data_IF_764204218740
#
_entry.id   IF_764204218740
#
_cell.length_a   1.000
_cell.length_b   1.000
_cell.length_c   1.000
_cell.angle_alpha   90.00
_cell.angle_beta   90.00
_cell.angle_gamma   90.00
#
_symmetry.space_group_name_H-M   'P 1'
#
loop_
_entity.id
_entity.type
_entity.pdbx_description
1 polymer ?
#
# COMPACT_ATOMS: atom_id res chain seq x y z
N UNK A 1 -11.50 8.35 12.19
CA UNK A 1 -11.20 6.96 11.24
C UNK A 1 -9.53 7.17 10.53
N UNK A 2 -9.32 7.63 9.57
CA UNK A 2 -7.75 7.68 9.04
C UNK A 2 -7.12 8.27 9.84
N UNK A 3 -7.01 9.17 11.05
CA UNK A 3 -5.55 9.67 12.46
C UNK A 3 -5.81 8.16 12.97
N UNK A 4 -6.97 7.58 13.14
CA UNK A 4 -7.04 6.55 14.64
C UNK A 4 -6.41 5.41 14.10
N UNK A 5 -6.29 5.10 13.09
CA UNK A 5 -5.88 3.80 11.88
C UNK A 5 -4.13 4.24 12.13
N UNK A 6 -3.42 5.70 12.12
CA UNK A 6 -2.04 6.02 12.10
C UNK A 6 -1.91 5.81 13.36
N UNK A 7 -2.58 6.74 14.25
CA UNK A 7 -2.40 6.42 16.05
C UNK A 7 -1.72 4.69 16.27
N UNK A 8 -3.00 3.68 15.70
CA UNK A 8 -2.71 2.54 15.73
C UNK A 8 -1.68 1.82 15.26
N UNK A 9 -1.05 2.51 14.00
CA UNK A 9 0.53 1.83 13.75
C UNK A 9 1.35 2.02 14.53
N UNK A 10 1.59 3.45 14.68
CA UNK A 10 2.55 4.23 15.69
C UNK A 10 2.70 2.80 16.86
N UNK A 11 1.55 2.58 17.51
CA UNK A 11 1.45 1.99 18.55
C UNK A 11 1.77 0.78 18.55
N UNK A 12 1.52 -0.05 17.71
CA UNK A 12 2.01 -1.49 17.31
C UNK A 12 3.53 -1.38 16.90
N UNK A 13 3.89 -0.13 16.67
CA UNK A 13 5.53 -0.19 16.19
C UNK A 13 6.21 -0.07 17.51
N UNK A 14 5.56 0.77 18.98
CA UNK A 14 6.24 0.73 20.14
C UNK A 14 5.78 -0.85 20.71
N UNK A 15 4.69 -0.99 20.53
CA UNK A 15 4.75 -1.83 21.47
C UNK A 15 5.31 -3.33 21.18
N UNK A 16 5.05 -3.48 19.51
CA UNK A 16 6.48 -5.00 19.21
C UNK A 16 7.58 -3.97 18.48
N UNK A 17 8.35 -3.45 19.27
CA UNK A 17 9.55 -2.85 18.96
C UNK A 17 10.24 -3.19 17.69
N UNK A 18 9.52 -2.60 16.83
CA UNK A 18 9.40 -2.85 14.89
C UNK A 18 10.52 -1.52 14.82
N UNK A 19 11.46 -2.77 13.98
CA UNK A 19 12.73 -1.90 13.32
C UNK A 19 12.96 -1.85 11.69
N UNK A 20 11.82 -2.94 10.86
CA UNK A 20 11.77 -2.38 9.32
C UNK A 20 10.00 -1.84 9.53
N UNK A 21 9.71 -1.51 8.38
CA UNK A 21 8.47 -1.43 8.04
C UNK A 21 8.66 -1.66 6.53
N UNK A 22 7.52 -2.77 6.11
CA UNK A 22 7.61 -3.48 5.16
C UNK A 22 6.50 -2.75 3.64
N UNK A 23 6.32 -2.26 2.55
CA UNK A 23 5.58 -1.26 2.39
C UNK A 23 5.53 -2.01 1.00
N UNK A 24 4.10 -2.60 0.50
CA UNK A 24 3.51 -3.69 -0.32
C UNK A 24 2.57 -3.51 -1.08
N UNK A 25 2.68 -3.59 -2.55
CA UNK A 25 1.70 -3.16 -3.32
C UNK A 25 1.66 -4.36 -4.50
N UNK A 26 0.95 -4.22 -5.26
CA UNK A 26 0.42 -5.51 -6.13
C UNK A 26 0.87 -5.23 -7.65
N UNK A 27 1.59 -5.48 -8.05
CA UNK A 27 1.69 -5.38 -9.63
C UNK A 27 0.45 -6.18 -10.45
N UNK A 28 1.02 -5.76 -12.34
CA UNK A 28 -0.25 -6.13 -13.25
C UNK A 28 -0.48 -7.70 -13.26
N UNK A 29 1.17 -8.60 -12.77
CA UNK A 29 0.09 -9.90 -12.70
C UNK A 29 0.09 -10.41 -11.31
N UNK A 30 -0.46 -10.09 -10.65
CA UNK A 30 -0.64 -10.34 -9.24
C UNK A 30 0.35 -10.52 -8.03
N UNK A 31 1.35 -10.16 -8.60
CA UNK A 31 2.44 -10.41 -7.66
C UNK A 31 2.81 -9.24 -6.59
N UNK A 32 3.31 -9.62 -5.25
CA UNK A 32 3.60 -9.08 -4.42
C UNK A 32 4.77 -8.03 -4.52
N UNK A 33 5.24 -7.11 -4.70
CA UNK A 33 6.08 -6.06 -4.85
C UNK A 33 6.31 -5.74 -3.32
N UNK A 34 7.39 -5.50 -2.69
CA UNK A 34 8.00 -4.55 -1.67
C UNK A 34 9.08 -4.02 -1.69
N UNK A 35 9.11 -2.79 -0.74
CA UNK A 35 10.64 -2.80 -0.15
C UNK A 35 10.24 -2.04 0.98
N UNK A 36 11.72 -1.95 2.08
CA UNK A 36 11.70 -2.25 3.15
C UNK A 36 12.26 -0.77 3.27
N UNK A 37 11.97 -0.04 4.36
CA UNK A 37 12.49 1.22 4.71
C UNK A 37 12.16 1.21 6.63
N UNK A 38 13.58 1.76 7.06
CA UNK A 38 13.87 1.82 8.64
C UNK A 38 12.52 2.27 9.15
N UNK A 39 12.41 1.99 10.52
CA UNK A 39 11.27 2.71 11.30
C UNK A 39 11.05 3.84 11.38
N UNK A 40 12.20 4.42 11.91
CA UNK A 40 12.55 6.38 11.69
C UNK A 40 12.05 6.78 10.63
N UNK A 41 11.89 6.39 9.51
CA UNK A 41 11.65 6.91 7.90
C UNK A 41 10.11 6.73 7.99
N UNK A 42 9.37 5.99 8.93
CA UNK A 42 7.89 6.47 8.75
C UNK A 42 7.23 7.12 9.87
N UNK A 43 6.82 8.21 9.01
CA UNK A 43 6.28 9.55 9.85
C UNK A 43 4.44 9.28 9.49
N UNK A 44 3.86 10.37 10.09
CA UNK A 44 2.72 10.86 9.84
C UNK A 44 2.24 11.25 8.71
N UNK A 45 3.13 11.90 8.53
CA UNK A 45 3.03 12.54 6.86
C UNK A 45 3.43 11.55 5.55
N UNK A 46 3.96 10.43 6.57
CA UNK A 46 4.05 9.27 5.12
C UNK A 46 3.18 9.20 4.69
N UNK A 47 1.82 8.82 5.52
CA UNK A 47 0.71 8.15 5.41
C UNK A 47 0.02 9.80 3.94
N UNK A 48 0.66 10.51 3.84
CA UNK A 48 -0.18 11.46 2.83
C UNK A 48 1.21 11.95 1.66
N UNK A 49 2.38 12.22 1.96
CA UNK A 49 3.36 11.91 0.76
C UNK A 49 4.20 10.70 0.13
N UNK A 50 3.77 9.86 0.59
CA UNK A 50 4.27 8.66 0.69
C UNK A 50 5.59 8.70 0.39
N UNK A 51 6.23 7.23 -0.76
CA UNK A 51 7.63 6.65 -0.51
C UNK A 51 7.60 6.61 -1.88
N UNK A 52 8.56 7.19 -2.51
CA UNK A 52 9.10 7.37 -4.08
C UNK A 52 9.35 5.93 -3.96
N UNK A 53 9.25 5.08 -5.44
CA UNK A 53 10.37 4.13 -6.19
C UNK A 53 9.92 4.02 -7.74
N UNK A 54 11.29 3.32 -8.19
CA UNK A 54 11.40 2.99 -9.51
C UNK A 54 10.23 2.37 -9.93
N UNK A 55 8.98 3.06 -10.61
CA UNK A 55 7.89 1.87 -11.62
C UNK A 55 8.53 1.49 -12.82
N UNK A 56 9.75 1.88 -13.03
CA UNK A 56 10.38 0.73 -14.34
C UNK A 56 10.68 -0.39 -13.86
N UNK A 57 11.49 -0.91 -12.66
CA UNK A 57 11.25 -1.86 -12.16
C UNK A 57 9.86 -2.91 -12.20
N UNK A 58 8.80 -2.39 -12.28
CA UNK A 58 7.95 -3.05 -12.33
C UNK A 58 7.21 -3.34 -13.70
N UNK A 59 7.13 -4.50 -13.99
CA UNK A 59 6.96 -5.22 -15.28
C UNK A 59 5.33 -4.89 -16.30
N UNK A 60 5.40 -4.24 -16.96
CA UNK A 60 4.23 -3.36 -17.54
C UNK A 60 3.65 -2.23 -17.16
N UNK A 61 4.36 -1.49 -15.90
CA UNK A 61 4.05 0.06 -15.71
C UNK A 61 4.15 0.94 -16.24
N UNK A 62 5.99 1.79 -15.94
CA UNK A 62 6.62 2.45 -16.70
C UNK A 62 7.52 2.73 -17.48
N UNK A 63 8.37 3.51 -18.02
CA UNK A 63 9.24 3.33 -18.95
C UNK A 63 10.30 4.18 -17.84
N UNK A 64 11.74 3.62 -18.26
CA UNK A 64 12.66 4.15 -17.98
C UNK A 64 12.61 5.77 -17.83
N UNK A 65 12.14 6.49 -18.85
CA UNK A 65 12.09 7.91 -19.21
C UNK A 65 11.41 9.04 -17.73
N UNK A 66 9.94 7.97 -17.44
CA UNK A 66 9.14 8.80 -16.40
C UNK A 66 8.81 7.52 -15.74
N UNK A 67 9.61 6.73 -14.75
CA UNK A 67 9.84 5.87 -14.04
C UNK A 67 9.55 6.20 -12.22
N UNK A 68 9.62 7.52 -12.06
CA UNK A 68 9.32 7.95 -10.42
C UNK A 68 7.59 8.08 -10.41
N UNK A 69 7.87 6.84 -9.36
CA UNK A 69 6.37 6.59 -8.99
C UNK A 69 6.44 6.89 -7.08
N UNK A 70 4.97 7.05 -6.62
CA UNK A 70 4.89 7.19 -4.88
C UNK A 70 4.06 5.60 -5.02
N UNK A 71 4.41 5.10 -3.36
CA UNK A 71 3.64 4.09 -2.54
C UNK A 71 3.23 5.17 -1.92
N UNK A 72 1.95 4.95 -1.07
CA UNK A 72 1.35 5.89 0.10
C UNK A 72 0.72 4.70 0.42
N UNK A 73 1.29 4.91 2.09
CA UNK A 73 0.56 3.43 3.03
C UNK A 73 -0.50 3.67 3.42
N UNK A 74 -1.64 2.37 3.36
CA UNK A 74 -3.17 2.53 3.81
C UNK A 74 -3.00 2.29 5.48
N UNK A 75 -3.18 3.24 6.47
CA UNK A 75 -2.61 2.79 8.22
C UNK A 75 -3.67 1.43 8.15
N UNK A 76 -4.64 1.00 7.63
CA UNK A 76 -5.69 0.35 8.39
C UNK A 76 -5.31 -1.53 7.41
N UNK A 77 -4.35 -1.26 7.46
CA UNK A 77 -3.73 -2.84 6.64
C UNK A 77 -2.55 -3.35 7.33
N UNK A 78 -1.76 -2.43 8.59
CA UNK A 78 -1.22 -2.48 9.30
C UNK A 78 -1.57 -3.92 10.25
N UNK A 79 -0.29 -4.50 9.68
CA UNK A 79 0.12 -6.05 10.50
C UNK A 79 1.77 -6.65 10.59
N UNK A 80 1.70 -7.00 11.99
CA UNK A 80 3.78 -7.22 12.06
C UNK A 80 3.67 -8.91 11.44
N UNK A 81 4.77 -8.76 10.89
CA UNK A 81 5.08 -9.88 9.53
C UNK A 81 6.12 -11.13 10.69
N UNK A 82 4.79 -12.12 10.65
CA UNK A 82 5.49 -13.22 11.80
C UNK A 82 6.39 -14.32 11.03
N UNK A 83 6.96 -13.69 9.82
CA UNK A 83 7.86 -14.29 9.21
C UNK A 83 9.34 -13.93 8.90
N UNK A 84 9.32 -12.77 9.46
CA UNK A 84 10.72 -11.83 9.16
C UNK A 84 11.37 -12.24 10.27
N UNK A 85 12.39 -11.88 10.47
CA UNK A 85 13.39 -12.25 11.42
C UNK A 85 13.64 -11.05 12.42
N UNK A 86 14.17 -9.99 11.88
CA UNK A 86 13.93 -8.91 12.29
C UNK A 86 12.09 -8.40 12.82
N UNK A 87 11.90 -7.32 13.67
CA UNK A 87 10.65 -7.04 14.14
C UNK A 87 10.38 -5.94 13.08
N UNK A 88 9.29 -6.11 11.99
CA UNK A 88 8.75 -5.76 10.90
C UNK A 88 7.29 -5.39 10.84
N UNK A 89 7.54 -4.17 10.40
CA UNK A 89 5.32 -3.84 10.31
C UNK A 89 5.00 -3.90 9.08
N UNK A 90 4.16 -4.61 8.19
CA UNK A 90 3.97 -4.73 7.02
C UNK A 90 2.82 -3.51 6.98
N UNK A 91 2.42 -2.80 5.35
CA UNK A 91 1.59 -1.63 5.27
C UNK A 91 1.03 -2.44 3.31
N UNK A 92 -0.15 -2.40 3.50
CA UNK A 92 -0.10 -2.12 2.20
C UNK A 92 -0.64 -1.06 1.60
N UNK A 93 -0.01 -0.62 0.30
CA UNK A 93 0.09 0.96 -0.58
C UNK A 93 -1.02 1.17 -1.89
N UNK A 94 -1.51 1.85 -1.18
CA UNK A 94 -1.93 2.83 -2.80
C UNK A 94 -0.73 2.77 -3.55
N UNK A 95 -0.93 2.92 -5.12
CA UNK A 95 -0.01 3.65 -6.10
C UNK A 95 -0.24 4.61 -6.86
N UNK A 96 0.57 5.72 -6.86
CA UNK A 96 -0.06 7.17 -7.38
C UNK A 96 1.02 7.79 -8.47
N UNK A 97 0.78 8.23 -9.47
CA UNK A 97 1.77 9.63 -10.01
C UNK A 97 2.17 10.54 -9.44
N UNK A 98 3.50 10.55 -9.15
CA UNK A 98 4.32 11.74 -7.86
C UNK A 98 3.73 13.15 -8.96
N UNK A 99 3.74 13.61 -10.15
CA UNK A 99 3.13 14.91 -11.21
C UNK A 99 1.88 14.60 -10.74
N UNK A 100 1.02 13.72 -11.22
CA UNK A 100 -0.38 14.56 -11.42
C UNK A 100 -1.33 14.64 -9.84
N UNK A 101 -0.64 13.20 -8.93
CA UNK A 101 -1.40 12.91 -7.81
C UNK A 101 -2.57 12.24 -7.77
N UNK A 102 -2.46 11.55 -8.78
CA UNK A 102 -3.84 10.59 -9.15
C UNK A 102 -2.86 9.07 -8.88
N UNK A 103 -4.19 8.42 -8.09
CA UNK A 103 -3.31 7.19 -8.42
C UNK A 103 -3.54 6.58 -9.69
N UNK A 104 -2.84 5.31 -9.45
CA UNK A 104 -2.04 4.93 -10.84
C UNK A 104 -3.15 3.79 -11.22
N UNK A 105 -3.48 4.26 -12.71
CA UNK A 105 -4.37 3.42 -13.62
C UNK A 105 -4.24 1.73 -13.89
N UNK A 106 -2.43 1.37 -13.60
CA UNK A 106 -2.64 0.19 -13.55
C UNK A 106 -2.45 -0.92 -12.57
N UNK A 107 -2.47 -0.26 -11.73
CA UNK A 107 -3.00 -0.96 -10.27
C UNK A 107 -3.87 -1.44 -9.64
N UNK A 108 -3.66 -2.89 -9.39
CA UNK A 108 -4.82 -3.38 -9.48
C UNK A 108 -5.62 -3.39 -7.90
N UNK A 109 -4.95 -2.64 -7.14
CA UNK A 109 -5.43 -2.68 -6.12
C UNK A 109 -6.95 -0.84 -6.27
N UNK A 110 -6.02 -0.19 -7.25
CA UNK A 110 -7.27 1.15 -7.34
C UNK A 110 -8.15 0.64 -8.04
N UNK A 111 -7.90 -0.81 -9.24
CA UNK A 111 -9.05 -1.34 -9.89
C UNK A 111 -9.99 -1.98 -9.34
N UNK A 112 -9.78 -2.87 -7.87
CA UNK A 112 -10.81 -3.03 -7.09
C UNK A 112 -11.13 -2.34 -6.08
N UNK A 113 -11.01 -0.87 -5.97
CA UNK A 113 -11.59 0.41 -5.21
C UNK A 113 -11.99 0.93 -6.58
N UNK A 114 -12.63 1.08 -7.31
CA UNK A 114 -13.31 1.28 -8.18
C UNK A 114 -14.03 0.36 -8.05
N UNK A 115 -13.98 -0.92 -8.26
CA UNK A 115 -15.24 -2.00 -8.81
C UNK A 115 -16.40 -1.65 -7.25
N UNK A 116 -15.19 -1.81 -6.40
CA UNK A 116 -15.96 -1.49 -5.20
C UNK A 116 -17.11 -0.14 -5.04
N UNK A 117 -16.35 0.76 -5.09
CA UNK A 117 -17.20 1.78 -5.40
C UNK A 117 -18.49 1.85 -6.51
N UNK A 118 -17.96 1.46 -7.49
CA UNK A 118 -19.35 1.49 -8.27
C UNK A 118 -20.40 0.51 -7.83
N UNK A 119 -19.73 -1.00 -7.55
CA UNK A 119 -20.99 -1.56 -6.75
C UNK A 119 -22.33 -1.03 -5.56
N UNK A 120 -21.30 -0.21 -5.06
CA UNK A 120 -21.75 0.88 -4.45
C UNK A 120 -23.00 1.49 -4.49
N UNK A 121 -22.39 2.48 -5.75
CA UNK A 121 -23.29 3.87 -6.14
C UNK A 121 -24.37 2.43 -7.19
N UNK A 122 -24.44 1.50 -6.97
CA UNK A 122 -25.68 0.76 -7.82
C UNK A 122 -26.68 0.32 -6.75
N UNK A 123 -26.17 0.63 -5.75
CA UNK A 123 -27.52 0.36 -4.67
C UNK A 123 -27.92 -1.26 -4.77
N UNK A 124 -27.23 -1.95 -5.51
CA UNK A 124 -27.67 -3.48 -5.36
C UNK A 124 -26.70 -4.59 -4.13
N UNK A 125 -25.64 -3.88 -4.00
CA UNK A 125 -24.34 -4.78 -3.03
C UNK A 125 -23.86 -3.32 -1.95
N UNK A 126 -23.26 -3.83 -1.21
CA UNK A 126 -22.20 -3.09 -0.71
C UNK A 126 -21.13 -3.56 -0.53
N UNK A 127 -20.98 -4.83 -0.18
CA UNK A 127 -19.76 -5.95 0.37
C UNK A 127 -19.88 -7.06 -1.04
N UNK A 128 -18.72 -7.50 -1.19
CA UNK A 128 -18.30 -8.69 -1.76
C UNK A 128 -17.21 -9.64 -1.27
N UNK A 129 -17.72 -11.13 -1.52
CA UNK A 129 -16.96 -11.58 -0.83
C UNK A 129 -16.00 -12.95 -1.56
N UNK A 130 -14.78 -13.20 -1.39
CA UNK A 130 -14.15 -13.81 -2.37
C UNK A 130 -13.52 -15.10 -1.58
N UNK A 131 -13.77 -16.07 -2.12
CA UNK A 131 -12.74 -17.48 -1.38
C UNK A 131 -11.42 -17.41 -1.80
N UNK A 132 -10.86 -17.90 -1.30
CA UNK A 132 -9.00 -18.40 -1.67
C UNK A 132 -9.18 -19.52 -2.40
N UNK A 133 -8.81 -19.50 -3.62
CA UNK A 133 -8.22 -20.26 -4.33
C UNK A 133 -7.36 -20.58 -4.44
N UNK A 134 -6.20 -21.91 -4.62
CA UNK A 134 -4.96 -21.67 -5.12
C UNK A 134 -5.15 -23.08 -6.28
#
# INVERSE_FOLDING_TARGET
MKNEAIENVFRMIKENKIKMVDLKFMDFPGQWQHFSVPVHELTEKSFEEGFGFDGSSIRGWKSINESDMLVIPDPTTAFIDPFIEVPTISLICDVYDPLTKEKYERCPRYIAQKAEAYLKSTGIADTVYFGAEA
#
